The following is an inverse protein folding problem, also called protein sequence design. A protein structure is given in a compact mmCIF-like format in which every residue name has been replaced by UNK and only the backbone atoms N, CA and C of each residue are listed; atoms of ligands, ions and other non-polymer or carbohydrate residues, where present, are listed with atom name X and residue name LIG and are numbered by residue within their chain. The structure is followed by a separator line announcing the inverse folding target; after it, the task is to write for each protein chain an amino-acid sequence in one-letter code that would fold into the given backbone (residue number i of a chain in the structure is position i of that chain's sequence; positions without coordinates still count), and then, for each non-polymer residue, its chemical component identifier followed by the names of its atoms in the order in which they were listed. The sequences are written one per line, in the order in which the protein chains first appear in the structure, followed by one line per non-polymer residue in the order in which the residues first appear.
data_IF_440572001804
#
_entry.id   IF_440572001804
#
_cell.length_a   1.000
_cell.length_b   1.000
_cell.length_c   1.000
_cell.angle_alpha   90.00
_cell.angle_beta   90.00
_cell.angle_gamma   90.00
#
_symmetry.space_group_name_H-M   'P 1'
#
loop_
_entity.id
_entity.type
_entity.pdbx_description
1 polymer ?
#
# COMPACT_ATOMS: atom_id res chain seq x y z
N UNK A 1 -10.65 -10.09 -19.76
CA UNK A 1 -10.43 -9.06 -19.26
C UNK A 1 -11.76 -8.32 -18.02
N UNK A 2 -11.19 -8.50 -16.84
CA UNK A 2 -12.65 -8.44 -16.20
C UNK A 2 -12.73 -7.27 -15.65
N UNK A 3 -13.92 -6.84 -16.20
CA UNK A 3 -14.67 -5.38 -15.72
C UNK A 3 -14.68 -5.12 -14.45
N UNK A 4 -13.30 -4.47 -13.60
CA UNK A 4 -13.87 -4.31 -12.18
C UNK A 4 -15.25 -3.63 -12.31
N UNK A 5 -15.71 -4.52 -11.33
CA UNK A 5 -17.81 -3.97 -10.89
C UNK A 5 -17.22 -2.55 -10.25
N UNK A 6 -17.84 -1.71 -10.33
CA UNK A 6 -18.43 -0.36 -10.27
C UNK A 6 -18.58 -0.13 -9.15
N UNK A 7 -19.38 -1.16 -8.20
CA UNK A 7 -19.45 -1.36 -6.85
C UNK A 7 -18.55 -2.12 -6.31
N UNK A 8 -17.24 -2.49 -6.28
CA UNK A 8 -15.78 -2.94 -5.84
C UNK A 8 -14.85 -1.13 -5.61
N UNK A 9 -14.67 -0.66 -6.55
CA UNK A 9 -14.02 0.74 -6.31
C UNK A 9 -14.58 1.98 -5.68
N UNK A 10 -16.11 2.27 -5.84
CA UNK A 10 -16.22 1.99 -4.65
C UNK A 10 -16.68 2.38 -3.17
N UNK A 11 -16.88 1.04 -2.78
CA UNK A 11 -16.20 0.28 -1.56
C UNK A 11 -14.99 0.15 -0.70
N UNK A 12 -13.91 -0.01 -1.95
CA UNK A 12 -12.53 0.49 -1.92
C UNK A 12 -12.25 1.36 -1.09
N UNK A 13 -12.66 2.84 -1.73
CA UNK A 13 -12.72 4.42 -1.79
C UNK A 13 -13.40 4.48 -0.30
N UNK A 14 -14.54 3.81 -0.50
CA UNK A 14 -15.39 4.35 1.27
C UNK A 14 -14.22 3.42 2.48
N UNK A 15 -13.60 2.76 2.50
CA UNK A 15 -13.09 1.92 3.49
C UNK A 15 -11.06 2.15 3.48
N UNK A 16 -10.80 2.79 2.08
CA UNK A 16 -9.38 4.04 2.68
C UNK A 16 -10.16 4.93 3.06
N UNK A 17 -11.29 5.52 2.81
CA UNK A 17 -11.48 6.99 3.54
C UNK A 17 -11.50 6.64 5.01
N UNK A 18 -12.22 5.87 5.42
CA UNK A 18 -12.28 5.21 7.09
C UNK A 18 -11.51 5.01 6.94
N UNK A 19 -10.03 4.06 6.76
CA UNK A 19 -8.98 4.45 7.32
C UNK A 19 -8.50 5.60 7.45
N UNK A 20 -8.20 6.33 6.67
CA UNK A 20 -7.74 7.34 6.39
C UNK A 20 -8.17 8.27 7.53
N UNK A 21 -9.45 8.28 7.85
CA UNK A 21 -9.90 9.02 9.15
C UNK A 21 -9.74 8.61 10.21
N UNK A 22 -9.66 7.97 10.64
CA UNK A 22 -9.44 6.83 11.87
C UNK A 22 -8.11 6.80 12.29
N UNK A 23 -7.11 6.27 11.16
CA UNK A 23 -5.07 6.37 11.42
C UNK A 23 -5.03 8.04 11.50
N UNK A 24 -5.25 8.32 10.77
CA UNK A 24 -4.42 9.81 10.22
C UNK A 24 -4.62 10.94 11.07
N UNK A 25 -5.50 10.84 12.19
CA UNK A 25 -5.48 11.92 13.80
C UNK A 25 -4.46 11.45 14.26
N UNK A 26 -3.79 11.03 14.33
CA UNK A 26 -2.80 10.04 15.04
C UNK A 26 -1.10 9.77 14.38
N UNK A 27 -1.29 10.51 13.38
CA UNK A 27 -0.35 10.47 12.37
C UNK A 27 0.63 11.36 12.36
N UNK A 28 2.28 11.25 12.42
CA UNK A 28 2.72 13.10 11.96
C UNK A 28 2.83 12.99 10.76
N UNK A 29 3.25 14.16 10.11
CA UNK A 29 3.46 14.90 8.74
C UNK A 29 4.37 13.21 7.97
N UNK A 30 5.32 12.85 8.33
CA UNK A 30 6.29 11.69 7.63
C UNK A 30 5.33 10.53 7.19
N UNK A 31 4.84 9.86 8.77
CA UNK A 31 3.82 8.79 8.13
C UNK A 31 2.42 9.45 7.99
N UNK A 32 2.03 10.70 7.31
CA UNK A 32 1.01 11.12 6.62
C UNK A 32 1.37 10.57 5.53
N UNK A 33 2.68 11.00 5.18
CA UNK A 33 3.38 11.13 3.55
C UNK A 33 3.26 9.06 3.13
N UNK A 34 3.79 8.89 3.97
CA UNK A 34 3.88 7.11 3.89
C UNK A 34 2.36 6.53 3.90
N UNK A 35 1.55 6.92 4.24
CA UNK A 35 0.33 6.64 4.06
C UNK A 35 -0.47 6.56 2.48
N UNK A 36 0.02 7.85 2.53
CA UNK A 36 -0.81 8.47 1.15
C UNK A 36 -0.10 7.59 0.38
N UNK A 37 1.33 7.08 0.31
CA UNK A 37 1.94 6.30 -0.47
C UNK A 37 1.53 5.25 -0.69
N UNK A 38 0.87 4.76 0.39
CA UNK A 38 0.13 2.85 0.59
C UNK A 38 -1.24 3.25 -0.56
N UNK A 39 -1.69 4.72 0.33
CA UNK A 39 -3.25 4.34 -0.15
C UNK A 39 -3.12 4.55 -1.78
N UNK A 40 -2.09 5.46 -2.73
CA UNK A 40 -1.71 5.16 -4.09
C UNK A 40 -1.65 4.15 -4.78
N UNK A 41 -0.82 3.10 -3.46
CA UNK A 41 -0.41 1.62 -4.04
C UNK A 41 -0.94 0.66 -3.94
N UNK A 42 -2.35 1.00 -2.95
CA UNK A 42 -3.46 0.35 -2.90
C UNK A 42 -4.79 0.38 -3.90
N UNK A 43 -4.82 1.40 -4.75
CA UNK A 43 -5.20 2.14 -6.01
C UNK A 43 -4.72 1.72 -6.85
N UNK A 44 -3.60 1.69 -7.33
CA UNK A 44 -3.07 0.96 -8.69
C UNK A 44 -3.21 -0.41 -8.66
N UNK A 45 -3.41 -1.01 -7.19
CA UNK A 45 -3.26 -2.29 -7.28
C UNK A 45 -5.03 -3.24 -7.43
N UNK A 46 -5.84 -2.09 -7.32
CA UNK A 46 -7.33 -2.43 -6.85
C UNK A 46 -8.12 -3.86 -8.00
N UNK A 47 -7.30 -3.66 -9.20
CA UNK A 47 -7.72 -5.34 -9.88
C UNK A 47 -7.21 -6.11 -9.00
N UNK A 48 -6.25 -6.49 -8.42
CA UNK A 48 -5.52 -7.40 -7.48
C UNK A 48 -6.58 -7.51 -6.25
N UNK A 49 -7.11 -6.53 -5.74
CA UNK A 49 -8.30 -6.16 -4.78
C UNK A 49 -9.23 -6.63 -5.20
N UNK A 50 -9.55 -6.92 -6.38
CA UNK A 50 -10.86 -7.26 -6.33
C UNK A 50 -11.21 -8.40 -7.20
N UNK A 51 -10.47 -9.55 -6.85
CA UNK A 51 -10.27 -10.87 -6.91
C UNK A 51 -10.54 -11.19 -5.70
N UNK A 52 -10.51 -10.32 -4.66
CA UNK A 52 -10.89 -10.90 -2.99
C UNK A 52 -12.55 -10.47 -2.96
N UNK A 53 -13.04 -11.48 -1.92
CA UNK A 53 -14.22 -11.05 -1.54
C UNK A 53 -14.51 -9.69 -0.59
N UNK A 54 -15.74 -9.11 -0.90
CA UNK A 54 -15.57 -8.22 -0.02
C UNK A 54 -15.45 -8.15 1.54
N UNK A 55 -15.61 -9.11 2.45
CA UNK A 55 -15.35 -10.18 3.80
C UNK A 55 -13.84 -9.62 3.94
N UNK A 56 -12.99 -9.76 2.50
CA UNK A 56 -11.59 -10.09 3.21
C UNK A 56 -11.07 -9.09 2.83
N UNK A 57 -11.26 -7.62 2.38
CA UNK A 57 -10.77 -6.48 1.91
C UNK A 57 -9.99 -5.69 2.71
N UNK A 58 -10.36 -5.32 3.98
CA UNK A 58 -9.57 -5.39 4.92
C UNK A 58 -8.02 -5.84 5.19
N UNK A 59 -8.28 -7.20 5.14
CA UNK A 59 -7.30 -8.43 5.26
C UNK A 59 -6.44 -8.14 3.84
N UNK A 60 -7.08 -7.61 2.40
CA UNK A 60 -6.29 -8.06 1.13
C UNK A 60 -5.32 -6.59 1.34
N UNK A 61 -6.08 -5.13 1.78
CA UNK A 61 -5.30 -4.02 2.11
C UNK A 61 -3.74 -4.48 2.83
N UNK A 62 -4.43 -5.04 4.40
CA UNK A 62 -2.99 -5.46 4.78
C UNK A 62 -2.15 -6.29 4.25
N UNK A 63 -2.04 -7.26 3.34
CA UNK A 63 -1.09 -7.89 2.99
C UNK A 63 -0.93 -7.80 1.93
N UNK A 64 -1.41 -6.19 0.95
CA UNK A 64 -0.70 -5.52 -0.38
C UNK A 64 0.46 -4.66 0.62
N UNK A 65 -0.45 -4.25 1.83
CA UNK A 65 0.75 -2.88 2.66
C UNK A 65 1.98 -3.80 3.23
N UNK A 66 1.78 -5.11 3.45
CA UNK A 66 3.21 -5.92 3.82
C UNK A 66 4.18 -6.16 2.47
N UNK A 67 3.68 -6.55 1.38
CA UNK A 67 4.17 -6.22 0.07
C UNK A 67 4.87 -5.41 -0.20
N UNK A 68 4.04 -3.92 -0.01
CA UNK A 68 4.80 -2.56 -0.42
C UNK A 68 6.13 -2.47 0.70
N UNK A 69 5.78 -2.92 1.87
CA UNK A 69 7.13 -2.66 2.77
C UNK A 69 8.14 -3.07 2.36
N UNK A 70 8.05 -4.96 2.20
CA UNK A 70 9.40 -5.48 1.91
C UNK A 70 9.69 -5.13 0.40
N UNK A 71 8.78 -4.81 -0.28
CA UNK A 71 9.46 -4.17 -1.61
C UNK A 71 10.18 -2.85 -1.61
N UNK A 72 9.97 -1.92 -0.44
CA UNK A 72 10.58 -0.47 0.00
C UNK A 72 12.00 -1.27 0.58
N UNK A 73 11.79 -1.98 1.32
CA UNK A 73 12.74 -2.52 2.09
C UNK A 73 14.13 -2.96 1.76
N UNK A 74 13.37 -4.09 0.42
CA UNK A 74 14.46 -4.69 -1.06
C UNK A 74 14.94 -3.37 -1.50
N UNK A 75 14.55 -2.32 -1.93
CA UNK A 75 15.24 -1.22 -2.42
C UNK A 75 16.14 -0.56 -1.67
N UNK A 76 15.89 -0.19 -0.42
CA UNK A 76 16.97 0.13 0.63
C UNK A 76 18.32 -0.87 0.90
N UNK A 77 17.62 -2.01 0.93
CA UNK A 77 18.81 -2.71 1.16
C UNK A 77 19.88 -2.58 -0.34
N UNK A 78 18.92 -3.12 -1.12
CA UNK A 78 20.16 -2.47 -2.47
C UNK A 78 20.93 -1.67 -2.81
N UNK A 79 20.32 -0.43 -1.93
CA UNK A 79 21.19 0.88 -2.20
C UNK A 79 22.00 0.78 -1.43
N UNK A 80 21.58 0.31 -0.43
CA UNK A 80 22.85 0.04 1.00
C UNK A 80 24.01 -0.87 0.70
N UNK A 81 23.88 -2.07 0.00
CA UNK A 81 25.25 -2.82 -0.70
C UNK A 81 25.32 -1.83 -1.80
N UNK A 82 24.84 -0.97 -2.54
CA UNK A 82 25.97 -0.10 -3.58
C UNK A 82 26.67 1.08 -2.75
N UNK A 83 26.51 1.45 -1.85
CA UNK A 83 27.19 2.13 -1.12
C UNK A 83 28.20 1.84 -0.24
N UNK A 84 27.75 0.32 0.18
CA UNK A 84 29.01 -0.36 0.91
C UNK A 84 29.91 -0.77 -0.33
N UNK A 85 29.83 -1.48 -1.26
CA UNK A 85 30.27 -1.65 -2.29
C UNK A 85 31.50 -0.85 -2.88
N UNK A 86 31.12 0.79 -2.62
CA UNK A 86 31.61 1.88 -2.78
C UNK A 86 32.81 2.27 -2.08
N UNK A 87 32.75 1.48 -0.65
CA UNK A 87 33.77 2.10 0.37
C UNK A 87 34.89 0.90 -0.02
N UNK A 88 34.60 0.09 -0.86
CA UNK A 88 36.39 -0.80 -0.68
C UNK A 88 37.10 -0.42 -1.62
N UNK A 89 36.77 -0.04 -2.74
CA UNK A 89 37.48 0.57 -3.80
C UNK A 89 38.16 1.86 -3.41
#
# INVERSE_FOLDING_TARGET
MGRVNVNFNHRLKEEISRIRREIGVFLGEEDSAALEELVVFWMENEHVLSNFSNPYLLGSLCLLSIIHVVSRLNVIEKKLEALEGVHDA
#
